data_IF_806341904709
#
_entry.id   IF_806341904709
#
_cell.length_a   1.000
_cell.length_b   1.000
_cell.length_c   1.000
_cell.angle_alpha   90.00
_cell.angle_beta   90.00
_cell.angle_gamma   90.00
#
_symmetry.space_group_name_H-M   'P 1'
#
loop_
_entity.id
_entity.type
_entity.pdbx_description
1 polymer ?
#
# COMPACT_ATOMS: atom_id res chain seq x y z
N UNK A 1 -16.79 -7.02 27.53
CA UNK A 1 -17.46 -7.39 26.57
C UNK A 1 -16.46 -7.71 25.52
N UNK A 2 -16.45 -8.68 24.96
CA UNK A 2 -15.06 -8.36 23.59
C UNK A 2 -16.11 -7.99 22.28
N UNK A 3 -15.90 -6.39 22.18
CA UNK A 3 -16.58 -5.76 20.69
C UNK A 3 -15.60 -6.29 19.94
N UNK A 4 -16.65 -7.62 19.24
CA UNK A 4 -16.16 -7.93 17.70
C UNK A 4 -16.92 -7.50 16.87
N UNK A 5 -16.24 -6.49 16.16
CA UNK A 5 -16.58 -5.51 15.01
C UNK A 5 -17.54 -6.10 13.82
N UNK A 6 -18.44 -5.93 13.60
CA UNK A 6 -19.10 -6.64 12.30
C UNK A 6 -19.01 -5.76 11.29
N UNK A 7 -18.75 -7.18 9.98
CA UNK A 7 -17.95 -6.79 9.26
C UNK A 7 -18.73 -5.58 8.32
N UNK A 8 -20.21 -5.22 8.66
CA UNK A 8 -20.72 -4.32 8.07
C UNK A 8 -20.52 -2.68 8.75
N UNK A 9 -19.18 -2.75 9.62
CA UNK A 9 -19.60 -1.58 10.34
C UNK A 9 -18.89 -0.41 9.81
N UNK A 10 -17.55 -1.12 8.94
CA UNK A 10 -16.78 -0.27 7.81
C UNK A 10 -17.37 0.41 7.13
N UNK A 11 -18.26 -0.22 6.04
CA UNK A 11 -19.15 0.87 5.25
C UNK A 11 -19.99 1.48 5.83
N UNK A 12 -20.67 1.66 6.37
CA UNK A 12 -20.88 2.43 7.68
C UNK A 12 -20.73 3.91 7.88
N UNK A 13 -19.70 3.39 8.76
CA UNK A 13 -18.27 4.68 8.57
C UNK A 13 -17.59 5.31 7.56
N UNK A 14 -17.54 4.61 6.66
CA UNK A 14 -17.04 5.09 5.44
C UNK A 14 -18.50 6.65 4.19
N UNK A 15 -19.49 5.74 4.51
CA UNK A 15 -20.51 6.50 4.27
C UNK A 15 -20.88 7.82 4.91
N UNK A 16 -20.61 7.81 6.51
CA UNK A 16 -20.97 8.98 7.39
C UNK A 16 -19.81 10.06 7.29
N UNK A 17 -18.17 9.56 7.11
CA UNK A 17 -17.42 9.96 6.30
C UNK A 17 -18.17 11.03 4.87
N UNK A 18 -18.42 10.06 4.08
CA UNK A 18 -18.55 11.17 2.59
C UNK A 18 -19.41 11.64 2.57
N UNK A 19 -20.53 11.76 3.81
CA UNK A 19 -21.74 12.17 3.30
C UNK A 19 -21.93 13.65 4.25
N UNK A 20 -20.87 13.79 5.53
CA UNK A 20 -20.55 14.90 5.83
C UNK A 20 -19.38 15.72 5.25
N UNK A 21 -19.27 15.55 4.02
CA UNK A 21 -17.79 16.16 3.38
C UNK A 21 -16.73 15.81 3.24
N UNK A 22 -16.40 14.65 3.93
CA UNK A 22 -15.31 14.25 3.54
C UNK A 22 -14.83 13.82 2.46
N UNK A 23 -13.28 13.56 2.01
CA UNK A 23 -12.96 13.65 0.79
C UNK A 23 -11.99 12.41 1.02
N UNK A 24 -12.07 11.01 -0.05
CA UNK A 24 -11.26 10.31 -0.18
C UNK A 24 -10.58 10.80 -1.70
N UNK A 25 -9.15 11.55 -1.07
CA UNK A 25 -8.21 11.59 -2.42
C UNK A 25 -6.78 10.60 -2.18
N UNK A 26 -6.50 10.21 -3.26
CA UNK A 26 -5.65 9.34 -3.30
C UNK A 26 -4.37 10.14 -3.74
N UNK A 27 -3.44 10.60 -3.13
CA UNK A 27 -2.00 11.46 -3.52
C UNK A 27 -1.63 10.79 -4.36
N UNK A 28 -0.82 11.53 -5.18
CA UNK A 28 0.31 11.13 -6.22
C UNK A 28 1.30 10.75 -6.30
N UNK A 29 1.29 9.13 -5.88
CA UNK A 29 2.68 8.78 -4.76
C UNK A 29 3.57 8.25 -6.06
N UNK A 30 5.35 8.49 -5.62
CA UNK A 30 6.44 8.11 -6.64
C UNK A 30 6.42 6.86 -6.86
N UNK A 31 6.40 6.00 -8.38
CA UNK A 31 6.41 4.77 -8.12
C UNK A 31 7.56 4.39 -7.32
N UNK A 32 7.24 3.20 -6.55
CA UNK A 32 8.30 2.27 -5.71
C UNK A 32 9.26 2.31 -6.85
N UNK A 33 10.78 2.83 -5.95
CA UNK A 33 11.85 2.49 -7.08
C UNK A 33 11.82 1.01 -7.68
N UNK A 34 12.47 0.45 -8.46
CA UNK A 34 12.02 -0.65 -9.01
C UNK A 34 13.38 -1.76 -8.29
N UNK A 35 14.54 -1.03 -7.76
CA UNK A 35 15.38 -1.43 -6.28
C UNK A 35 14.73 -2.24 -5.53
N UNK A 36 13.41 -1.86 -4.95
CA UNK A 36 13.23 -2.64 -3.95
C UNK A 36 11.73 -3.12 -4.54
N UNK A 37 12.67 -4.22 -4.87
CA UNK A 37 11.55 -5.67 -4.89
C UNK A 37 10.85 -6.08 -4.74
N UNK A 38 9.40 -6.42 -5.11
CA UNK A 38 8.74 -6.73 -4.24
C UNK A 38 8.54 -7.77 -3.56
N UNK A 39 10.09 -8.64 -3.48
CA UNK A 39 9.73 -9.86 -2.95
C UNK A 39 9.88 -10.18 -1.03
N UNK A 40 9.15 -10.48 -1.09
CA UNK A 40 8.46 -10.72 0.72
C UNK A 40 9.66 -10.71 1.51
N UNK A 41 9.15 -10.10 2.61
CA UNK A 41 10.29 -9.83 4.32
C UNK A 41 11.00 -9.31 4.46
N UNK A 42 11.61 -8.53 3.10
CA UNK A 42 12.99 -7.61 3.64
C UNK A 42 12.63 -6.19 3.33
N UNK A 43 12.58 -5.47 5.24
CA UNK A 43 12.47 -3.91 4.83
C UNK A 43 14.03 -3.08 4.73
N UNK A 44 14.15 -2.51 3.25
CA UNK A 44 14.94 -1.91 2.74
C UNK A 44 16.00 -2.22 1.99
N UNK A 45 15.76 -3.72 1.82
CA UNK A 45 17.01 -4.44 1.29
C UNK A 45 16.94 -3.47 -0.37
N UNK A 46 18.06 -3.16 -1.02
CA UNK A 46 18.16 -3.32 -2.42
C UNK A 46 19.03 -4.38 -3.26
N UNK A 47 18.07 -3.87 -4.38
CA UNK A 47 18.83 -5.37 -4.82
C UNK A 47 20.31 -4.40 -5.42
N UNK A 48 21.61 -6.12 -5.59
CA UNK A 48 23.01 -5.65 -5.44
C UNK A 48 23.26 -5.42 -6.85
N UNK A 49 24.42 -5.42 -7.79
CA UNK A 49 24.86 -4.91 -9.00
C UNK A 49 24.40 -6.01 -9.39
N UNK A 50 24.40 -7.31 -9.18
CA UNK A 50 24.54 -8.03 -10.40
C UNK A 50 22.71 -8.50 -10.87
N UNK A 51 22.09 -8.26 -9.50
CA UNK A 51 20.62 -8.68 -9.74
C UNK A 51 20.29 -7.29 -10.35
N UNK A 52 20.52 -5.87 -10.51
CA UNK A 52 20.37 -4.42 -11.43
C UNK A 52 20.48 -4.82 -12.64
N UNK A 53 21.84 -5.54 -13.30
CA UNK A 53 22.21 -5.59 -14.07
C UNK A 53 21.46 -7.14 -14.87
N UNK A 54 21.23 -8.16 -13.80
CA UNK A 54 20.07 -9.38 -14.77
C UNK A 54 18.71 -8.67 -15.19
N UNK A 55 18.26 -7.72 -14.23
CA UNK A 55 17.02 -6.79 -14.72
C UNK A 55 16.96 -6.15 -15.80
N UNK A 56 18.24 -5.40 -15.74
CA UNK A 56 18.20 -4.04 -16.64
C UNK A 56 18.74 -4.58 -18.11
N UNK A 57 18.91 -6.38 -18.13
CA UNK A 57 19.27 -6.66 -19.15
C UNK A 57 18.32 -7.47 -19.96
N UNK A 58 16.83 -7.36 -19.52
CA UNK A 58 15.35 -7.72 -20.13
C UNK A 58 14.55 -6.43 -20.84
#
# INVERSE_FOLDING_TARGET
>A
MKHIPKETTDDALIQEFLNNGGKVSVGKTKPLPAELGLSNNVWNNKLTKDEKSARDKK
#
